data_IF_782676254942
#
_entry.id   IF_782676254942
#
_cell.length_a   1.000
_cell.length_b   1.000
_cell.length_c   1.000
_cell.angle_alpha   90.00
_cell.angle_beta   90.00
_cell.angle_gamma   90.00
#
_symmetry.space_group_name_H-M   'P 1'
#
loop_
_entity.id
_entity.type
_entity.pdbx_description
1 polymer ?
#
# COMPACT_ATOMS: atom_id res chain seq x y z
N UNK A 1 -18.06 52.50 -54.05
CA UNK A 1 -18.57 52.43 -52.92
C UNK A 1 -17.15 52.79 -51.63
N UNK A 2 -17.03 53.83 -51.49
CA UNK A 2 -15.58 54.24 -50.84
C UNK A 2 -14.30 53.55 -51.30
N UNK A 3 -13.40 53.99 -51.09
CA UNK A 3 -12.60 55.47 -49.94
C UNK A 3 -12.10 55.32 -48.94
N UNK A 4 -11.42 55.04 -47.93
CA UNK A 4 -10.38 55.91 -48.14
C UNK A 4 -8.60 55.48 -47.62
N UNK A 5 -7.39 55.34 -48.55
CA UNK A 5 -6.87 56.64 -48.26
C UNK A 5 -6.29 56.35 -46.64
N UNK A 6 -4.92 56.81 -46.10
CA UNK A 6 -3.64 56.70 -46.51
C UNK A 6 -2.44 56.30 -45.72
N UNK A 7 -1.20 55.75 -45.59
CA UNK A 7 -0.47 56.71 -46.54
C UNK A 7 1.62 55.34 -46.55
N UNK A 8 1.89 56.28 -47.53
CA UNK A 8 3.79 56.17 -46.51
C UNK A 8 4.31 55.23 -46.68
N UNK A 9 5.44 54.29 -47.46
CA UNK A 9 6.86 54.30 -47.90
C UNK A 9 7.57 55.04 -46.39
N UNK A 10 9.00 54.34 -46.51
CA UNK A 10 10.08 53.69 -48.13
C UNK A 10 10.84 52.35 -47.06
N UNK A 11 11.00 51.12 -48.10
CA UNK A 11 11.64 51.33 -49.04
C UNK A 11 13.30 51.81 -49.25
N UNK A 12 14.33 50.85 -48.74
CA UNK A 12 15.21 50.61 -49.61
C UNK A 12 16.13 49.04 -49.52
N UNK A 13 16.27 48.81 -50.51
CA UNK A 13 17.36 47.13 -50.22
C UNK A 13 19.09 47.57 -50.86
N UNK A 14 20.26 47.20 -50.73
CA UNK A 14 20.56 45.71 -51.00
C UNK A 14 21.33 44.96 -50.60
N UNK A 15 21.61 43.36 -50.74
CA UNK A 15 22.91 42.50 -51.21
C UNK A 15 24.36 42.41 -50.08
N UNK A 16 23.97 41.72 -49.71
CA UNK A 16 25.59 40.46 -50.14
C UNK A 16 27.02 40.92 -49.93
N UNK A 17 27.83 39.87 -49.43
CA UNK A 17 29.03 39.38 -49.37
C UNK A 17 30.79 39.78 -48.72
N UNK A 18 31.63 38.70 -48.87
CA UNK A 18 32.92 39.25 -48.34
C UNK A 18 32.92 39.05 -47.13
N UNK A 19 33.54 38.50 -45.90
CA UNK A 19 34.57 37.49 -45.17
C UNK A 19 35.73 38.63 -45.37
N UNK A 20 36.57 38.42 -44.62
CA UNK A 20 37.36 37.94 -43.66
C UNK A 20 38.45 38.86 -43.03
N UNK A 21 38.98 37.66 -41.82
CA UNK A 21 40.54 38.41 -41.40
C UNK A 21 40.24 39.46 -40.37
N UNK A 22 40.96 39.86 -39.00
CA UNK A 22 41.50 38.63 -38.41
C UNK A 22 40.92 38.28 -37.13
N UNK A 23 41.26 37.24 -36.60
CA UNK A 23 40.44 36.52 -35.11
C UNK A 23 41.20 36.65 -34.13
N UNK A 24 40.78 36.88 -32.91
CA UNK A 24 40.83 35.55 -31.91
C UNK A 24 40.54 35.30 -30.59
N UNK A 25 40.09 33.76 -30.32
CA UNK A 25 39.96 33.33 -29.57
C UNK A 25 38.72 34.13 -28.60
N UNK A 26 37.20 33.41 -28.56
CA UNK A 26 36.76 33.14 -27.04
C UNK A 26 35.37 32.59 -28.17
N UNK A 27 35.44 30.94 -27.28
CA UNK A 27 33.86 30.14 -26.89
C UNK A 27 33.21 30.68 -25.78
N UNK A 28 31.97 30.30 -26.50
CA UNK A 28 30.80 31.05 -25.51
C UNK A 28 31.19 30.06 -24.63
N UNK A 29 30.72 30.63 -22.68
CA UNK A 29 31.00 30.29 -22.00
C UNK A 29 30.57 29.00 -21.58
N UNK A 30 30.84 27.57 -21.56
CA UNK A 30 30.17 26.26 -21.24
C UNK A 30 28.85 26.71 -19.86
N UNK A 31 27.81 26.05 -20.81
CA UNK A 31 26.70 25.66 -19.88
C UNK A 31 27.05 25.34 -18.11
N UNK A 32 27.21 26.29 -17.20
CA UNK A 32 27.32 25.55 -15.81
C UNK A 32 26.77 24.30 -15.81
N UNK A 33 27.48 23.20 -15.20
CA UNK A 33 27.32 22.07 -15.06
C UNK A 33 26.15 22.27 -13.80
N UNK A 34 24.86 21.51 -13.74
CA UNK A 34 23.68 21.85 -13.18
C UNK A 34 24.04 20.69 -11.82
N UNK A 35 23.69 21.73 -10.90
CA UNK A 35 24.20 21.55 -9.20
C UNK A 35 23.52 20.00 -9.20
N UNK A 36 24.48 19.19 -9.24
CA UNK A 36 23.97 18.02 -8.78
C UNK A 36 23.08 17.58 -7.87
N UNK A 37 21.90 17.12 -8.07
CA UNK A 37 20.70 17.22 -7.01
C UNK A 37 21.36 16.32 -5.87
N UNK A 38 22.44 16.62 -4.91
CA UNK A 38 22.36 15.50 -3.76
C UNK A 38 21.23 15.05 -2.96
N UNK A 39 21.44 13.44 -3.05
CA UNK A 39 19.84 12.58 -2.74
C UNK A 39 19.55 13.24 -1.72
N UNK A 40 18.22 14.09 -1.30
CA UNK A 40 17.86 14.10 0.31
C UNK A 40 17.30 12.93 0.68
N UNK A 41 18.12 12.36 1.61
CA UNK A 41 17.70 10.83 1.99
C UNK A 41 16.76 11.47 3.26
N UNK A 42 15.40 11.58 2.65
CA UNK A 42 14.40 11.45 3.85
C UNK A 42 14.39 10.60 4.91
N UNK A 43 14.26 11.10 6.15
CA UNK A 43 14.59 10.12 7.32
C UNK A 43 13.02 9.17 7.33
N UNK A 44 11.94 10.44 7.34
CA UNK A 44 10.33 10.07 6.82
C UNK A 44 9.86 9.14 6.26
N UNK A 45 10.57 8.70 4.45
CA UNK A 45 10.42 7.89 3.90
C UNK A 45 11.15 6.60 4.10
N UNK A 46 12.95 6.74 4.72
CA UNK A 46 13.40 5.54 4.88
C UNK A 46 12.01 4.80 6.15
N UNK A 47 11.46 5.76 7.34
CA UNK A 47 10.79 4.58 8.15
C UNK A 47 9.68 4.78 8.17
N UNK A 48 8.73 4.94 6.41
CA UNK A 48 8.25 4.93 5.97
C UNK A 48 8.61 3.58 5.62
N UNK A 49 8.84 3.20 4.36
CA UNK A 49 9.41 2.24 3.62
C UNK A 49 9.95 0.95 4.96
N UNK A 50 10.34 1.46 5.94
CA UNK A 50 10.43 0.07 6.62
C UNK A 50 9.31 -0.36 7.65
N UNK A 51 8.16 0.94 8.20
CA UNK A 51 7.30 0.41 8.94
C UNK A 51 6.45 -0.20 7.61
N UNK A 52 6.30 -0.37 6.94
CA UNK A 52 5.13 -0.67 5.22
C UNK A 52 6.08 -2.25 4.96
N UNK A 53 7.19 -2.04 4.93
CA UNK A 53 7.70 -3.95 4.52
C UNK A 53 7.50 -4.33 6.38
N UNK A 54 7.56 -3.93 7.22
CA UNK A 54 7.78 -5.09 8.19
C UNK A 54 5.91 -5.47 8.42
N UNK A 55 5.03 -4.82 8.29
CA UNK A 55 3.59 -4.38 8.24
C UNK A 55 3.36 -5.49 7.18
N UNK A 56 3.52 -5.25 5.87
CA UNK A 56 3.54 -6.53 4.95
C UNK A 56 3.89 -7.90 5.43
N UNK A 57 5.48 -8.27 5.91
CA UNK A 57 5.58 -9.17 6.29
C UNK A 57 4.53 -10.34 7.84
N UNK A 58 4.26 -8.72 8.31
CA UNK A 58 3.51 -9.48 9.53
C UNK A 58 2.00 -9.73 8.70
N UNK A 59 1.28 -9.01 7.64
CA UNK A 59 0.40 -10.10 7.34
C UNK A 59 0.83 -11.39 6.50
N UNK A 60 1.64 -11.20 5.93
CA UNK A 60 1.86 -12.80 5.49
C UNK A 60 1.83 -13.59 6.10
N UNK A 61 2.58 -13.27 7.70
CA UNK A 61 2.60 -14.33 8.89
C UNK A 61 1.52 -14.53 8.94
N UNK A 62 0.49 -13.54 9.26
CA UNK A 62 -0.91 -14.03 9.89
C UNK A 62 -1.31 -14.84 9.02
N UNK A 63 -1.43 -14.44 7.73
CA UNK A 63 -2.49 -15.37 6.86
C UNK A 63 -1.91 -17.06 6.59
N UNK A 64 -0.39 -17.14 7.11
CA UNK A 64 -0.27 -18.26 7.35
C UNK A 64 -0.56 -19.47 8.83
N UNK A 65 -0.42 -18.18 10.34
CA UNK A 65 -0.87 -18.41 10.96
C UNK A 65 -2.49 -19.17 11.67
N UNK A 66 -2.34 -19.22 12.79
CA UNK A 66 -3.96 -19.34 13.52
C UNK A 66 -4.56 -17.81 13.61
N UNK A 67 -5.38 -17.71 13.41
CA UNK A 67 -6.56 -16.14 13.66
C UNK A 67 -6.73 -16.70 15.08
N UNK A 68 -7.32 -17.75 15.52
CA UNK A 68 -7.91 -18.39 16.72
C UNK A 68 -7.27 -19.49 17.14
N UNK A 69 -7.28 -19.64 18.48
CA UNK A 69 -6.49 -20.95 18.39
C UNK A 69 -7.43 -21.47 19.29
N UNK A 70 -7.34 -23.26 19.67
CA UNK A 70 -8.24 -23.68 20.38
C UNK A 70 -7.38 -23.79 22.14
N UNK A 71 -8.51 -23.75 23.03
CA UNK A 71 -8.49 -23.89 24.42
C UNK A 71 -8.08 -25.04 25.15
N UNK A 72 -8.08 -26.33 24.32
CA UNK A 72 -8.62 -27.76 24.77
C UNK A 72 -7.37 -28.53 23.56
N UNK A 73 -7.17 -28.55 22.10
CA UNK A 73 -6.29 -28.94 21.46
C UNK A 73 -5.40 -28.00 20.63
N UNK A 74 -4.31 -29.16 20.22
CA UNK A 74 -3.53 -28.28 19.02
C UNK A 74 -4.04 -27.48 17.50
N UNK A 75 -5.50 -27.25 17.55
CA UNK A 75 -6.09 -26.73 16.28
C UNK A 75 -6.72 -25.97 16.60
N UNK A 76 -6.48 -25.04 15.57
CA UNK A 76 -7.01 -23.53 15.49
C UNK A 76 -7.69 -23.38 13.60
N UNK A 77 -8.21 -21.88 14.31
CA UNK A 77 -8.63 -21.61 13.10
C UNK A 77 -8.21 -20.42 12.05
N UNK A 78 -7.90 -20.59 10.74
CA UNK A 78 -6.70 -19.96 9.66
C UNK A 78 -7.98 -18.75 9.04
N UNK A 79 -7.66 -17.99 8.72
CA UNK A 79 -8.56 -16.72 7.55
C UNK A 79 -9.19 -18.54 6.33
N UNK A 80 -8.02 -19.04 5.61
CA UNK A 80 -8.58 -19.83 4.92
C UNK A 80 -8.98 -21.36 5.33
N UNK A 81 -9.48 -21.44 6.47
CA UNK A 81 -10.27 -22.57 7.25
C UNK A 81 -9.91 -23.59 8.45
N UNK A 82 -9.60 -24.07 8.61
CA UNK A 82 -9.97 -25.72 9.70
C UNK A 82 -8.10 -25.78 9.71
N UNK A 83 -7.59 -25.99 10.73
CA UNK A 83 -6.54 -26.58 10.80
C UNK A 83 -6.54 -27.19 11.72
N UNK A 84 -6.72 -28.81 11.68
CA UNK A 84 -6.63 -29.67 12.92
C UNK A 84 -5.16 -29.93 13.65
N UNK A 85 -4.31 -29.39 13.21
CA UNK A 85 -2.65 -28.82 13.77
C UNK A 85 -2.16 -27.46 13.65
N UNK A 86 -2.07 -26.75 14.47
CA UNK A 86 -1.82 -25.17 13.95
C UNK A 86 0.06 -25.51 13.10
N UNK A 87 0.67 -26.11 13.36
CA UNK A 87 2.10 -25.90 12.72
C UNK A 87 1.93 -26.69 11.66
N UNK A 88 0.98 -27.91 10.86
CA UNK A 88 1.15 -28.16 9.77
C UNK A 88 0.41 -27.47 8.94
N UNK A 89 1.14 -27.38 7.76
CA UNK A 89 0.88 -26.80 6.27
C UNK A 89 -0.49 -26.48 5.96
N UNK A 90 -1.37 -27.83 6.20
CA UNK A 90 -2.59 -28.31 5.75
C UNK A 90 -3.93 -27.69 6.29
N UNK A 91 -4.65 -27.40 5.45
CA UNK A 91 -5.88 -26.97 6.15
C UNK A 91 -7.24 -27.67 6.02
N UNK A 92 -8.16 -27.87 6.30
CA UNK A 92 -9.55 -28.32 5.76
C UNK A 92 -10.40 -26.89 5.34
N UNK A 93 -10.99 -27.03 4.33
CA UNK A 93 -12.31 -25.94 4.50
C UNK A 93 -13.18 -26.26 5.80
N UNK A 94 -13.75 -25.18 5.57
CA UNK A 94 -15.06 -25.54 6.84
C UNK A 94 -16.20 -25.13 5.74
N UNK A 95 -16.83 -26.15 5.66
CA UNK A 95 -18.55 -26.06 4.88
C UNK A 95 -19.44 -25.87 5.87
N UNK A 96 -19.56 -24.25 5.35
CA UNK A 96 -20.30 -23.34 6.40
C UNK A 96 -22.23 -23.57 6.00
N UNK A 97 -22.08 -24.64 5.31
CA UNK A 97 -23.69 -24.88 4.90
C UNK A 97 -24.16 -26.12 5.86
N UNK A 98 -23.54 -27.11 6.66
CA UNK A 98 -24.22 -27.92 7.42
C UNK A 98 -23.95 -27.27 8.91
N UNK A 99 -23.52 -25.88 8.99
CA UNK A 99 -22.63 -25.44 10.42
C UNK A 99 -23.50 -24.82 11.38
N UNK A 100 -25.02 -24.49 11.17
CA UNK A 100 -25.51 -25.14 11.84
C UNK A 100 -26.43 -25.61 12.65
N UNK A 101 -26.76 -25.06 13.92
CA UNK A 101 -27.60 -26.72 14.57
C UNK A 101 -28.79 -27.00 13.40
N UNK A 102 -29.25 -28.47 13.72
CA UNK A 102 -29.98 -28.72 12.59
C UNK A 102 -29.11 -28.40 11.21
N UNK A 103 -28.30 -28.40 10.75
CA UNK A 103 -27.44 -28.58 9.52
C UNK A 103 -28.43 -26.94 8.52
N UNK A 104 -27.90 -26.12 9.05
CA UNK A 104 -28.71 -24.77 8.56
C UNK A 104 -27.77 -23.95 7.75
N UNK A 105 -27.88 -23.42 7.01
CA UNK A 105 -26.75 -23.23 6.27
C UNK A 105 -26.30 -21.23 6.39
N UNK A 106 -25.26 -21.33 7.02
CA UNK A 106 -24.85 -19.91 7.78
C UNK A 106 -24.13 -19.50 6.88
N UNK A 107 -24.72 -18.52 6.78
CA UNK A 107 -25.04 -17.42 5.49
C UNK A 107 -23.74 -15.92 5.75
N UNK A 108 -24.05 -16.11 7.06
CA UNK A 108 -23.08 -14.66 7.68
C UNK A 108 -22.11 -15.53 8.15
N UNK A 109 -21.59 -16.82 9.05
CA UNK A 109 -20.18 -16.91 9.31
C UNK A 109 -19.63 -17.64 7.81
N UNK A 110 -19.91 -17.71 6.36
CA UNK A 110 -19.47 -17.77 5.27
C UNK A 110 -19.27 -16.51 4.53
N UNK A 111 -19.97 -15.27 4.88
CA UNK A 111 -19.46 -14.22 4.19
C UNK A 111 -18.83 -13.48 5.13
N UNK A 112 -18.67 -13.57 6.43
CA UNK A 112 -17.65 -13.24 7.11
C UNK A 112 -16.42 -14.10 6.53
N UNK A 113 -16.31 -15.10 6.55
CA UNK A 113 -14.77 -16.02 6.26
C UNK A 113 -14.15 -15.65 4.93
N UNK A 114 -15.57 -15.65 3.79
CA UNK A 114 -15.19 -14.93 2.29
C UNK A 114 -14.34 -13.83 2.09
N UNK A 115 -15.62 -12.89 3.41
CA UNK A 115 -14.82 -11.75 3.48
C UNK A 115 -13.18 -11.89 3.40
N UNK A 116 -13.46 -11.74 4.54
CA UNK A 116 -11.80 -12.25 5.33
C UNK A 116 -10.89 -12.71 4.03
N UNK A 117 -11.11 -13.82 3.65
CA UNK A 117 -10.93 -14.65 2.51
C UNK A 117 -10.04 -13.71 1.24
N UNK A 118 -11.29 -13.03 0.93
CA UNK A 118 -10.65 -11.89 -0.03
C UNK A 118 -9.87 -10.56 0.32
N UNK A 119 -10.35 -9.63 1.30
CA UNK A 119 -9.84 -8.86 1.51
C UNK A 119 -7.93 -9.11 1.78
N UNK A 120 -7.78 -10.99 2.47
CA UNK A 120 -6.48 -10.57 2.77
C UNK A 120 -5.64 -11.03 1.57
N UNK A 121 -6.10 -11.27 0.53
CA UNK A 121 -5.75 -10.79 -0.83
C UNK A 121 -5.35 -9.63 -1.17
N UNK A 122 -6.06 -8.92 -0.99
CA UNK A 122 -6.00 -7.64 -1.31
C UNK A 122 -4.93 -7.10 -0.60
N UNK A 123 -4.61 -7.48 0.96
CA UNK A 123 -3.79 -7.09 1.62
C UNK A 123 -2.28 -7.29 1.06
N UNK A 124 -2.05 -9.01 0.60
CA UNK A 124 -0.78 -9.25 0.18
C UNK A 124 -0.61 -8.63 -1.43
N UNK A 125 -1.66 -7.93 -2.49
CA UNK A 125 -1.37 -7.53 -3.41
C UNK A 125 -0.83 -5.97 -3.27
N UNK A 126 -1.87 -5.32 -2.25
CA UNK A 126 -1.65 -3.93 -2.03
C UNK A 126 -0.27 -3.65 -1.28
N UNK A 127 0.22 -4.73 0.15
CA UNK A 127 1.22 -4.45 0.46
C UNK A 127 2.43 -4.59 -0.07
N UNK A 128 2.20 -5.54 -0.59
CA UNK A 128 3.32 -5.92 -1.93
C UNK A 128 3.33 -4.87 -3.30
N UNK A 129 2.80 -3.99 -3.43
CA UNK A 129 2.78 -3.19 -4.42
C UNK A 129 3.35 -1.77 -3.95
N UNK A 130 2.48 -1.56 -2.37
CA UNK A 130 2.85 -0.34 -1.35
C UNK A 130 4.25 -0.44 -1.26
N UNK A 131 5.35 -1.47 -0.77
CA UNK A 131 6.72 -1.69 -0.63
C UNK A 131 7.14 -1.76 -1.72
N UNK A 132 6.61 -2.09 -3.26
CA UNK A 132 7.47 -1.72 -3.99
C UNK A 132 7.51 -0.54 -5.02
N UNK A 133 6.97 0.49 -4.42
CA UNK A 133 6.46 2.07 -4.33
C UNK A 133 7.48 2.87 -3.60
N UNK A 134 7.33 2.56 -2.32
CA UNK A 134 8.49 2.79 -0.97
C UNK A 134 9.93 2.56 -1.16
N UNK A 135 9.92 1.47 -1.89
CA UNK A 135 11.24 1.09 -2.55
C UNK A 135 11.87 1.80 -3.63
N UNK A 136 11.22 1.98 -4.73
CA UNK A 136 11.94 2.70 -5.67
C UNK A 136 11.64 4.06 -5.37
N UNK A 137 11.15 5.01 -4.63
CA UNK A 137 10.83 6.22 -3.38
C UNK A 137 12.39 6.28 -3.13
N UNK A 138 12.94 5.37 -2.53
CA UNK A 138 14.12 5.39 -1.43
C UNK A 138 15.47 5.13 -2.26
N UNK A 139 15.03 4.49 -3.46
CA UNK A 139 16.14 4.70 -4.38
C UNK A 139 16.21 5.77 -5.32
N UNK A 140 15.39 6.77 -4.93
CA UNK A 140 15.38 8.31 -5.89
C UNK A 140 15.09 7.80 -7.12
N UNK A 141 14.04 6.74 -7.37
CA UNK A 141 13.92 6.79 -9.00
C UNK A 141 12.88 7.55 -9.77
N UNK A 142 11.82 7.89 -8.58
CA UNK A 142 10.74 8.74 -9.17
C UNK A 142 10.39 9.61 -7.83
N UNK A 143 9.52 10.73 -7.59
CA UNK A 143 9.16 11.47 -6.89
C UNK A 143 7.90 10.95 -6.74
N UNK A 144 7.21 9.97 -5.64
CA UNK A 144 6.48 9.17 -6.00
C UNK A 144 5.32 8.67 -4.38
N UNK A 145 6.06 9.72 -3.15
CA UNK A 145 5.32 9.76 -2.15
C UNK A 145 4.14 9.81 -1.92
N UNK A 146 3.47 10.90 -3.06
CA UNK A 146 1.73 10.92 -2.61
C UNK A 146 1.42 9.45 -3.26
N UNK A 147 1.70 8.93 -4.45
CA UNK A 147 1.15 7.82 -4.66
C UNK A 147 1.07 6.36 -4.21
N UNK A 148 2.46 6.34 -2.78
CA UNK A 148 2.94 5.33 -1.93
C UNK A 148 1.78 5.71 -0.59
N UNK A 149 1.72 6.83 -0.30
CA UNK A 149 0.66 7.39 0.42
C UNK A 149 -0.38 7.01 0.15
N UNK A 150 -1.71 7.03 -0.84
CA UNK A 150 -2.85 6.57 -1.27
C UNK A 150 -2.66 5.00 -1.25
N UNK A 151 -1.87 4.14 -1.61
CA UNK A 151 -1.83 2.60 -1.97
C UNK A 151 -2.00 2.07 -0.79
N UNK A 152 -1.03 2.36 0.17
CA UNK A 152 -0.66 2.15 1.78
C UNK A 152 -2.19 2.56 2.21
N UNK A 153 -2.71 3.85 2.25
CA UNK A 153 -3.79 3.57 2.81
C UNK A 153 -5.68 3.21 2.38
N UNK A 154 -5.43 2.32 1.36
CA UNK A 154 -6.02 1.45 0.54
C UNK A 154 -6.04 -0.17 1.04
N UNK A 155 -4.52 -0.06 1.14
CA UNK A 155 -4.00 -1.75 1.79
C UNK A 155 -4.04 -1.61 3.67
N UNK A 156 -4.01 -0.41 3.90
CA UNK A 156 -4.53 -0.09 5.25
C UNK A 156 -5.75 -0.20 6.13
N UNK A 157 -6.72 0.21 5.00
CA UNK A 157 -8.18 -0.11 5.14
C UNK A 157 -9.00 -1.71 4.87
N UNK A 158 -7.96 -2.55 3.40
CA UNK A 158 -8.32 -3.88 3.48
C UNK A 158 -7.42 -4.36 4.84
N UNK A 159 -6.55 -4.23 5.30
CA UNK A 159 -6.22 -4.75 6.17
C UNK A 159 -6.77 -4.75 7.81
N UNK A 160 -7.31 -3.61 7.78
CA UNK A 160 -8.86 -3.24 8.95
C UNK A 160 -10.12 -3.97 8.88
N UNK A 161 -10.30 -4.61 7.73
CA UNK A 161 -11.41 -5.56 7.31
C UNK A 161 -11.24 -6.75 7.74
N UNK A 162 -9.96 -7.20 7.08
CA UNK A 162 -9.31 -8.94 7.64
C UNK A 162 -9.28 -8.96 9.09
N UNK A 163 -9.22 -8.28 9.91
CA UNK A 163 -8.55 -8.23 11.59
C UNK A 163 -10.24 -7.83 11.88
N UNK A 164 -10.96 -7.10 11.45
CA UNK A 164 -12.37 -6.91 12.04
C UNK A 164 -13.74 -7.89 11.83
N UNK A 165 -13.23 -8.74 10.33
CA UNK A 165 -14.20 -9.78 10.38
C UNK A 165 -14.03 -10.63 10.51
N UNK A 166 -12.55 -10.82 11.37
CA UNK A 166 -12.36 -12.31 12.10
C UNK A 166 -12.84 -11.79 13.41
N UNK A 167 -12.30 -10.47 14.43
CA UNK A 167 -13.08 -10.19 15.15
C UNK A 167 -14.39 -10.49 16.01
N UNK A 168 -15.18 -9.98 14.41
CA UNK A 168 -16.88 -10.05 14.51
C UNK A 168 -17.26 -12.12 14.67
N UNK A 169 -16.19 -12.51 13.91
CA UNK A 169 -16.56 -14.11 13.47
C UNK A 169 -16.37 -14.84 15.68
N UNK A 170 -15.62 -13.98 16.11
CA UNK A 170 -15.01 -14.46 17.57
C UNK A 170 -16.11 -13.94 18.39
N UNK A 171 -16.22 -13.16 18.43
CA UNK A 171 -17.28 -12.69 19.22
C UNK A 171 -18.75 -12.57 18.89
N UNK A 172 -19.36 -12.87 17.65
CA UNK A 172 -20.74 -12.76 17.32
C UNK A 172 -21.46 -14.44 17.48
N UNK A 173 -22.53 -14.07 17.82
CA UNK A 173 -23.06 -15.62 17.78
C UNK A 173 -23.73 -16.01 16.55
N UNK A 174 -23.37 -16.96 16.19
CA UNK A 174 -23.21 -17.59 14.68
C UNK A 174 -24.41 -18.58 14.21
N UNK A 175 -25.71 -18.52 14.07
CA UNK A 175 -26.43 -19.01 13.64
C UNK A 175 -26.74 -20.19 14.39
N UNK A 176 -26.95 -19.45 16.15
CA UNK A 176 -27.49 -20.30 17.37
C UNK A 176 -25.92 -21.50 17.69
N UNK A 177 -24.69 -21.44 17.29
CA UNK A 177 -23.68 -22.02 17.79
C UNK A 177 -23.22 -20.83 18.47
N UNK A 178 -22.28 -21.53 19.95
CA UNK A 178 -22.64 -20.68 20.62
C UNK A 178 -20.83 -19.79 20.43
N UNK A 179 -20.83 -18.39 21.27
CA UNK A 179 -19.79 -18.04 21.29
C UNK A 179 -18.64 -18.30 20.81
N UNK A 180 -17.48 -18.14 20.03
CA UNK A 180 -16.05 -19.15 19.50
C UNK A 180 -15.04 -18.53 20.68
N UNK A 181 -15.31 -17.30 21.95
CA UNK A 181 -14.83 -17.47 22.99
C UNK A 181 -14.40 -17.92 23.91
N UNK A 182 -15.67 -18.49 24.24
CA UNK A 182 -15.64 -19.61 25.51
C UNK A 182 -14.54 -21.12 24.89
N UNK A 183 -14.40 -21.40 23.53
CA UNK A 183 -13.70 -22.82 23.45
C UNK A 183 -12.66 -22.60 22.46
N UNK A 184 -12.40 -20.96 21.78
CA UNK A 184 -11.01 -20.75 21.57
C UNK A 184 -10.16 -19.59 22.01
N UNK A 185 -8.85 -19.56 21.89
CA UNK A 185 -8.36 -18.02 22.23
C UNK A 185 -8.51 -17.44 20.94
N UNK A 186 -7.42 -15.93 20.85
CA UNK A 186 -7.12 -14.70 20.23
C UNK A 186 -5.96 -15.65 20.02
N UNK A 187 -5.46 -16.24 18.24
CA UNK A 187 -4.22 -16.82 18.17
C UNK A 187 -3.46 -15.49 17.41
N UNK A 188 -2.15 -15.82 17.16
CA UNK A 188 -1.36 -14.77 16.85
C UNK A 188 -1.69 -14.15 15.52
N UNK A 189 -2.33 -15.18 14.54
CA UNK A 189 -2.20 -14.72 13.08
C UNK A 189 -3.37 -13.12 13.73
N UNK A 190 -4.20 -13.31 14.31
CA UNK A 190 -4.83 -11.83 14.66
C UNK A 190 -4.24 -10.69 15.10
N UNK A 191 -3.49 -11.11 16.50
CA UNK A 191 -2.49 -9.92 16.64
C UNK A 191 -1.52 -9.85 15.94
N UNK A 192 -0.96 -10.76 14.73
CA UNK A 192 -0.21 -9.76 14.06
C UNK A 192 -0.15 -8.57 12.71
N UNK A 193 -1.94 -9.31 12.04
CA UNK A 193 -2.86 -8.43 11.45
C UNK A 193 -3.05 -7.15 11.92
N UNK A 194 -3.22 -7.13 13.54
CA UNK A 194 -3.98 -5.54 14.03
C UNK A 194 -2.26 -5.00 14.10
N UNK A 195 -1.11 -5.61 14.43
CA UNK A 195 0.18 -5.38 14.67
C UNK A 195 0.56 -4.22 13.02
N UNK A 196 0.73 -5.16 12.59
CA UNK A 196 0.58 -4.86 11.19
C UNK A 196 -0.40 -3.60 10.39
N UNK A 197 -1.28 -3.31 10.59
CA UNK A 197 -2.34 -2.21 10.58
C UNK A 197 -1.90 -0.59 11.41
N UNK A 198 -1.49 -1.03 12.34
CA UNK A 198 -0.83 0.05 13.47
C UNK A 198 0.71 0.59 13.31
N UNK A 199 1.04 -0.50 12.06
CA UNK A 199 2.48 0.01 11.41
C UNK A 199 2.38 0.78 10.49
N UNK A 200 0.96 0.56 9.63
CA UNK A 200 0.65 0.85 8.07
C UNK A 200 0.22 2.99 9.35
N UNK A 201 -0.48 2.77 10.26
CA UNK A 201 -1.47 3.59 10.53
C UNK A 201 0.46 4.94 11.03
N UNK A 202 1.11 4.28 11.86
CA UNK A 202 2.33 4.91 11.83
C UNK A 202 3.59 5.38 10.76
N UNK A 203 3.58 4.68 10.25
CA UNK A 203 3.75 4.80 8.59
C UNK A 203 3.33 6.09 8.02
N UNK A 204 1.96 5.61 7.43
CA UNK A 204 1.30 6.69 6.99
C UNK A 204 1.40 8.26 7.65
N UNK A 205 1.08 8.19 8.90
CA UNK A 205 1.05 9.51 9.43
C UNK A 205 2.87 10.37 10.21
N UNK A 206 3.88 9.55 9.33
CA UNK A 206 5.05 9.87 9.10
C UNK A 206 5.50 10.36 7.70
N UNK A 207 5.07 9.86 6.91
CA UNK A 207 5.41 10.30 5.49
C UNK A 207 4.41 11.39 4.99
N UNK A 208 2.64 11.49 5.53
CA UNK A 208 2.10 12.46 5.40
C UNK A 208 2.90 14.34 6.34
N UNK A 209 2.95 13.88 7.49
CA UNK A 209 3.87 14.67 7.88
C UNK A 209 5.59 15.15 7.21
N UNK A 210 6.04 14.16 6.46
CA UNK A 210 7.11 14.86 6.28
C UNK A 210 7.04 15.59 3.99
N UNK A 211 5.99 15.11 3.60
CA UNK A 211 5.12 15.87 2.89
C UNK A 211 4.73 17.00 3.42
N UNK A 212 4.03 17.34 4.61
CA UNK A 212 3.63 18.24 4.88
C UNK A 212 5.07 19.62 5.37
N UNK A 213 5.83 19.29 5.73
CA UNK A 213 7.09 19.57 6.06
C UNK A 213 7.87 20.05 4.91
N UNK A 214 7.65 19.40 3.41
CA UNK A 214 8.03 19.85 2.02
C UNK A 214 9.61 19.00 2.37
N UNK A 215 9.89 17.97 2.63
CA UNK A 215 10.89 17.35 2.58
C UNK A 215 10.66 16.38 1.35
N UNK A 216 10.29 15.79 1.15
CA UNK A 216 9.31 14.85 0.13
C UNK A 216 8.31 15.42 -0.29
N UNK A 217 8.36 15.24 -2.11
CA UNK A 217 7.19 15.38 -2.89
C UNK A 217 6.62 14.27 -3.73
#
# INVERSE_FOLDING_TARGET
>A
MSQKEEARQESHQPVEDEQSSHGSSKAPPAAAPEPAKKPRFSIGVLLFAIFIFVAFVLCLAGMSIGMMDSRTDSSCISIWGNKPNCLKSWFRHMDFDEFGPDGIPCKKADSLMQGAQAFSVMCLIGGFLTTSVALLELFHFAELAVVACIMSSISMIATLVVWATMLAFYWSNLCGQVVYADSYKIGNGLILFITAWCLQMVGNATLIVDIYLGNSK
#
